data_IF_579728146340
#
_entry.id   IF_579728146340
#
_cell.length_a   1.000
_cell.length_b   1.000
_cell.length_c   1.000
_cell.angle_alpha   90.00
_cell.angle_beta   90.00
_cell.angle_gamma   90.00
#
_symmetry.space_group_name_H-M   'P 1'
#
loop_
_entity.id
_entity.type
_entity.pdbx_description
1 polymer ?
#
# COMPACT_ATOMS: atom_id res chain seq x y z
N UNK A 1 0.32 -11.27 -11.50
CA UNK A 1 1.10 -9.87 -10.80
C UNK A 1 0.91 -8.97 -11.13
N UNK A 2 0.04 -7.83 -11.02
CA UNK A 2 -0.37 -6.53 -11.52
C UNK A 2 0.92 -5.13 -11.28
N UNK A 3 1.58 -5.29 -12.18
CA UNK A 3 2.97 -4.08 -11.78
C UNK A 3 2.05 -2.48 -12.26
N UNK A 4 2.18 -1.59 -11.06
CA UNK A 4 1.25 -0.33 -10.93
C UNK A 4 2.89 0.47 -10.71
N UNK A 5 2.47 1.59 -11.66
CA UNK A 5 3.08 3.18 -11.34
C UNK A 5 3.67 3.22 -10.28
N UNK A 6 4.43 3.41 -9.47
CA UNK A 6 4.63 3.50 -8.71
C UNK A 6 4.45 4.49 -7.45
N UNK A 7 4.15 6.01 -8.19
CA UNK A 7 3.09 6.86 -7.75
C UNK A 7 1.67 6.61 -7.46
N UNK A 8 1.20 5.56 -8.49
CA UNK A 8 -0.54 5.19 -8.06
C UNK A 8 -0.50 4.00 -6.68
N UNK A 9 0.97 3.32 -7.08
CA UNK A 9 0.97 1.93 -5.77
C UNK A 9 0.30 2.26 -5.04
N UNK A 10 0.71 3.02 -4.01
CA UNK A 10 -0.48 3.75 -2.51
C UNK A 10 -1.56 3.74 -2.79
N UNK A 11 -2.26 4.60 -3.56
CA UNK A 11 -3.51 5.18 -4.13
C UNK A 11 -4.26 4.24 -4.58
N UNK A 12 -3.87 2.97 -4.98
CA UNK A 12 -4.75 2.02 -5.60
C UNK A 12 -5.19 0.63 -4.04
N UNK A 13 -3.89 0.72 -3.93
CA UNK A 13 -4.06 -0.72 -2.65
C UNK A 13 -4.54 0.49 -1.42
N UNK A 14 -4.20 1.22 -1.42
CA UNK A 14 -5.50 2.34 -0.82
C UNK A 14 -6.87 2.35 -0.84
N UNK A 15 -7.49 2.07 -2.31
CA UNK A 15 -8.76 1.84 -2.41
C UNK A 15 -9.14 1.02 -2.54
N UNK A 16 -8.45 -0.30 -2.99
CA UNK A 16 -8.82 -1.46 -2.84
C UNK A 16 -8.86 -1.91 -1.35
N UNK A 17 -8.01 -1.76 -0.33
CA UNK A 17 -8.43 -1.76 1.48
C UNK A 17 -9.79 -1.30 1.13
N UNK A 18 -9.77 -0.04 1.18
CA UNK A 18 -11.34 0.45 1.35
C UNK A 18 -12.50 -0.35 1.31
N UNK A 19 -12.69 -0.64 -0.26
CA UNK A 19 -13.16 -1.54 -0.60
C UNK A 19 -13.45 -3.32 -0.46
N UNK A 20 -12.31 -3.81 -0.08
CA UNK A 20 -12.41 -5.32 0.44
C UNK A 20 -12.71 -4.84 1.82
N UNK A 21 -12.57 -3.64 2.51
CA UNK A 21 -12.70 -3.85 3.83
C UNK A 21 -11.85 -4.04 4.67
N UNK A 22 -10.34 -4.81 4.65
CA UNK A 22 -9.25 -5.13 5.00
C UNK A 22 -7.87 -5.20 4.68
N UNK A 23 -6.62 -4.85 4.89
CA UNK A 23 -5.63 -5.32 4.47
C UNK A 23 -4.81 -6.30 4.80
N UNK A 24 -5.50 -6.97 5.41
CA UNK A 24 -5.13 -8.56 5.40
C UNK A 24 -4.93 -9.44 4.32
N UNK A 25 -3.47 -9.70 3.87
CA UNK A 25 -3.06 -9.85 2.88
C UNK A 25 -3.01 -9.32 2.02
N UNK A 26 -2.54 -7.65 2.19
CA UNK A 26 -2.15 -7.10 1.17
C UNK A 26 -0.73 -6.59 1.57
N UNK A 27 -0.02 -6.91 0.60
CA UNK A 27 1.57 -6.52 0.24
C UNK A 27 2.15 -5.51 -1.05
N UNK A 28 3.16 -4.89 -0.82
CA UNK A 28 4.01 -4.05 -2.01
C UNK A 28 5.24 -4.16 -1.83
N UNK A 29 5.50 -4.42 -2.83
CA UNK A 29 6.90 -4.22 -3.59
C UNK A 29 7.73 -3.34 -3.39
N UNK A 30 8.78 -2.68 -2.58
CA UNK A 30 10.00 -1.55 -2.95
C UNK A 30 11.24 -1.57 -3.10
N UNK A 31 11.52 -1.36 -3.82
CA UNK A 31 13.38 -1.80 -4.30
C UNK A 31 12.98 -3.32 -4.64
N UNK A 32 12.28 -4.34 -4.77
CA UNK A 32 12.87 -5.64 -4.60
C UNK A 32 12.46 -6.46 -3.46
N UNK A 33 12.09 -6.03 -2.68
CA UNK A 33 11.63 -6.51 -1.27
C UNK A 33 9.89 -6.15 -0.87
N UNK A 34 9.61 -7.32 -0.76
CA UNK A 34 8.18 -7.27 0.11
C UNK A 34 7.81 -6.65 1.05
N UNK A 35 6.71 -6.03 1.44
CA UNK A 35 6.69 -5.54 2.81
C UNK A 35 4.72 -5.79 2.80
N UNK A 36 4.04 -6.08 4.07
CA UNK A 36 3.25 -6.15 4.16
C UNK A 36 2.51 -4.59 4.49
N UNK A 37 1.70 -4.35 4.08
CA UNK A 37 0.84 -3.06 3.67
C UNK A 37 0.42 -2.86 4.95
N UNK A 38 -0.08 -3.05 6.31
CA UNK A 38 -0.50 -2.93 7.36
C UNK A 38 1.03 -2.76 8.19
N UNK A 39 1.98 -2.63 7.70
CA UNK A 39 3.35 -2.72 8.26
C UNK A 39 4.63 -1.41 7.99
N UNK A 40 3.66 -1.09 6.81
CA UNK A 40 3.88 0.49 6.45
C UNK A 40 3.23 1.19 7.07
N UNK A 41 4.54 2.29 7.70
CA UNK A 41 3.76 3.96 8.25
C UNK A 41 3.57 4.65 7.25
N UNK A 42 1.99 4.36 7.12
CA UNK A 42 1.56 5.63 6.00
C UNK A 42 2.03 6.75 6.61
N UNK A 43 2.99 7.99 6.56
CA UNK A 43 2.65 8.91 7.02
C UNK A 43 1.12 9.79 6.75
N UNK A 44 0.24 9.77 7.86
CA UNK A 44 -0.61 10.97 7.27
C UNK A 44 -0.08 12.24 7.53
N UNK A 45 -0.44 12.82 6.32
CA UNK A 45 0.20 14.04 6.03
C UNK A 45 0.01 14.94 7.29
N UNK A 46 0.50 15.28 8.47
CA UNK A 46 0.25 16.05 9.37
C UNK A 46 0.77 15.04 10.50
N UNK A 47 2.28 14.99 10.79
CA UNK A 47 2.79 15.48 12.14
C UNK A 47 4.29 15.92 11.50
N UNK A 48 4.88 17.17 11.08
CA UNK A 48 6.43 17.78 10.95
C UNK A 48 7.23 17.13 10.04
#
# INVERSE_FOLDING_TARGET
MVELDEKFCDVIVKRYIEQVGTSEGASVMREGLTYRFNELEVPTDGEE
#
